data_IF_779587628338
#
_entry.id   IF_779587628338
#
_cell.length_a   1.000
_cell.length_b   1.000
_cell.length_c   1.000
_cell.angle_alpha   90.00
_cell.angle_beta   90.00
_cell.angle_gamma   90.00
#
_symmetry.space_group_name_H-M   'P 1'
#
loop_
_entity.id
_entity.type
_entity.pdbx_description
1 polymer ?
#
# COMPACT_ATOMS: atom_id res chain seq x y z
N UNK A 1 -1.76 -21.76 14.51
CA UNK A 1 -0.26 -22.02 14.86
C UNK A 1 0.33 -21.18 14.84
N UNK A 2 1.14 -20.34 15.40
CA UNK A 2 1.75 -19.33 15.59
C UNK A 2 2.89 -19.81 14.56
N UNK A 3 3.36 -19.13 13.25
CA UNK A 3 4.34 -19.65 12.68
C UNK A 3 5.47 -18.55 12.68
N UNK A 4 6.64 -19.37 12.76
CA UNK A 4 7.89 -18.70 12.70
C UNK A 4 8.17 -17.45 11.95
N UNK A 5 8.64 -16.38 12.31
CA UNK A 5 8.79 -15.16 11.44
C UNK A 5 9.95 -16.03 10.25
N UNK A 6 10.79 -16.83 10.22
CA UNK A 6 11.96 -17.35 9.20
C UNK A 6 11.10 -17.65 8.62
N UNK A 7 9.58 -18.53 9.19
CA UNK A 7 8.42 -19.77 7.69
C UNK A 7 7.92 -18.44 7.20
N UNK A 8 7.58 -17.60 7.73
CA UNK A 8 6.63 -16.79 6.60
C UNK A 8 7.80 -15.57 5.53
N UNK A 9 9.23 -15.52 5.91
CA UNK A 9 10.11 -14.76 5.38
C UNK A 9 10.40 -15.66 4.13
N UNK A 10 10.62 -16.86 4.59
CA UNK A 10 11.81 -17.74 3.85
C UNK A 10 9.95 -18.75 2.64
N UNK A 11 9.05 -18.97 3.18
CA UNK A 11 7.67 -19.45 2.57
C UNK A 11 7.30 -20.32 2.46
N UNK A 12 7.01 -21.18 3.60
CA UNK A 12 6.97 -22.27 4.23
C UNK A 12 5.52 -22.63 4.89
N UNK A 13 4.61 -21.30 4.89
CA UNK A 13 3.93 -21.00 5.15
C UNK A 13 2.47 -21.55 4.08
N UNK A 14 0.90 -22.46 4.72
CA UNK A 14 0.45 -22.52 3.41
C UNK A 14 -0.38 -21.44 3.02
N UNK A 15 0.22 -21.10 1.58
CA UNK A 15 -0.45 -20.35 0.20
C UNK A 15 -0.22 -20.19 -0.66
N UNK A 16 -0.53 -18.80 -1.56
CA UNK A 16 0.48 -19.20 -2.98
C UNK A 16 1.41 -18.64 -2.82
N UNK A 17 2.42 -19.69 -4.20
CA UNK A 17 4.02 -19.81 -3.42
C UNK A 17 4.26 -17.97 -3.86
N UNK A 18 3.77 -17.58 -5.18
CA UNK A 18 3.68 -16.09 -5.42
C UNK A 18 3.30 -15.12 -4.20
N UNK A 19 2.43 -15.11 -2.90
CA UNK A 19 2.15 -14.21 -1.43
C UNK A 19 3.48 -14.56 -0.83
N UNK A 20 3.68 -15.99 -0.81
CA UNK A 20 4.50 -16.33 0.41
C UNK A 20 5.78 -16.24 0.72
N UNK A 21 6.24 -16.08 -0.70
CA UNK A 21 7.66 -15.42 -0.54
C UNK A 21 8.18 -14.15 -0.32
N UNK A 22 8.09 -13.87 0.56
CA UNK A 22 8.19 -12.23 1.01
C UNK A 22 9.28 -11.40 0.89
N UNK A 23 10.71 -12.31 1.12
CA UNK A 23 11.83 -12.28 0.74
C UNK A 23 12.06 -12.25 -0.98
N UNK A 24 11.86 -12.82 -1.90
CA UNK A 24 11.40 -12.72 -3.19
C UNK A 24 10.87 -11.81 -3.76
N UNK A 25 9.53 -11.33 -3.22
CA UNK A 25 8.67 -9.73 -3.23
C UNK A 25 9.70 -8.92 -2.67
N UNK A 26 10.49 -8.53 -2.04
CA UNK A 26 11.16 -7.26 -1.75
C UNK A 26 12.60 -7.19 -2.64
N UNK A 27 13.17 -8.10 -3.18
CA UNK A 27 13.90 -8.09 -4.30
C UNK A 27 13.85 -8.08 -5.25
N UNK A 28 12.42 -8.45 -5.71
CA UNK A 28 11.98 -7.90 -6.91
C UNK A 28 11.59 -6.30 -6.62
N UNK A 29 10.72 -5.83 -5.98
CA UNK A 29 10.79 -4.27 -5.70
C UNK A 29 11.59 -3.69 -5.72
N UNK A 30 13.19 -4.03 -4.60
CA UNK A 30 13.93 -3.41 -4.58
C UNK A 30 15.15 -3.95 -5.95
N UNK A 31 14.85 -4.44 -7.16
CA UNK A 31 15.35 -4.20 -8.38
C UNK A 31 14.72 -3.08 -9.52
N UNK A 32 13.49 -3.48 -8.89
CA UNK A 32 12.70 -2.25 -9.60
C UNK A 32 12.46 -0.66 -9.47
N UNK A 33 12.84 -0.52 -7.66
CA UNK A 33 13.84 0.81 -6.81
C UNK A 33 15.22 0.98 -8.04
N UNK A 34 15.80 0.09 -7.88
CA UNK A 34 17.14 0.69 -8.80
C UNK A 34 16.78 1.08 -10.07
N UNK A 35 16.16 0.42 -10.54
CA UNK A 35 15.96 0.81 -12.04
C UNK A 35 15.15 2.17 -11.92
N UNK A 36 14.54 3.10 -11.37
CA UNK A 36 14.01 4.06 -11.04
C UNK A 36 12.40 3.91 -11.34
N UNK A 37 12.14 2.87 -11.60
CA UNK A 37 10.66 2.57 -12.19
C UNK A 37 9.61 2.91 -11.39
N UNK A 38 9.61 2.55 -10.31
CA UNK A 38 8.55 2.83 -9.00
C UNK A 38 9.01 3.68 -8.05
N UNK A 39 7.73 4.66 -7.84
CA UNK A 39 8.25 5.57 -6.02
C UNK A 39 7.65 4.47 -5.08
N UNK A 40 8.51 5.09 -4.21
CA UNK A 40 8.57 3.93 -2.86
C UNK A 40 7.71 4.47 -1.92
N UNK A 41 6.61 5.65 -1.91
CA UNK A 41 5.82 6.66 -1.42
C UNK A 41 4.51 5.54 -1.47
N UNK A 42 3.77 5.01 -2.36
CA UNK A 42 3.20 4.37 -2.30
C UNK A 42 2.68 2.92 -1.14
N UNK A 43 3.89 1.96 -1.87
CA UNK A 43 4.05 1.27 -0.99
C UNK A 43 3.98 1.24 0.42
N UNK A 44 4.94 2.20 0.88
CA UNK A 44 5.28 2.49 2.43
C UNK A 44 4.28 3.32 2.90
N UNK A 45 2.86 4.08 2.29
CA UNK A 45 2.26 4.26 3.17
C UNK A 45 1.04 3.43 3.03
N UNK A 46 0.80 2.65 2.35
CA UNK A 46 0.05 1.05 2.27
C UNK A 46 -0.10 0.87 3.48
N UNK A 47 1.47 0.49 3.05
CA UNK A 47 1.77 -0.75 3.97
C UNK A 47 1.66 -0.37 5.46
N UNK A 48 2.65 0.75 6.07
CA UNK A 48 2.33 1.50 7.42
C UNK A 48 0.83 2.00 7.58
N UNK A 49 -0.12 2.03 6.47
CA UNK A 49 -1.61 2.42 6.99
C UNK A 49 -2.13 1.11 7.54
N UNK A 50 -1.92 -0.18 7.18
CA UNK A 50 -2.78 -0.99 7.60
C UNK A 50 -1.54 -1.80 9.00
N UNK A 51 -0.46 -1.66 8.72
CA UNK A 51 0.41 -2.30 10.00
C UNK A 51 -0.08 -1.17 11.40
N UNK A 52 -0.97 0.47 11.11
CA UNK A 52 -0.94 1.07 12.41
C UNK A 52 -2.58 0.35 12.38
N UNK A 53 -3.49 0.55 11.28
CA UNK A 53 -4.59 0.41 11.87
C UNK A 53 -4.87 -1.66 11.89
N UNK A 54 -4.20 -2.08 11.54
CA UNK A 54 -4.00 -3.77 12.52
C UNK A 54 -3.42 -3.69 13.69
N UNK A 55 -2.46 -3.09 14.06
CA UNK A 55 -2.30 -3.00 15.73
C UNK A 55 -3.02 -1.91 16.61
N UNK A 56 -3.99 -0.86 16.03
CA UNK A 56 -4.89 -0.20 16.98
C UNK A 56 -6.43 -1.40 17.05
N UNK A 57 -6.58 -2.32 15.79
CA UNK A 57 -7.59 -3.04 16.12
C UNK A 57 -6.96 -4.31 16.95
N UNK A 58 -5.82 -4.56 16.63
CA UNK A 58 -5.47 -5.88 17.87
C UNK A 58 -5.16 -5.84 19.57
N UNK A 59 -4.86 -4.14 19.46
CA UNK A 59 -5.02 -3.67 20.70
C UNK A 59 -6.73 -3.28 21.61
N UNK A 60 -7.35 -2.95 20.46
CA UNK A 60 -8.74 -2.93 20.74
C UNK A 60 -9.29 -4.86 20.85
N UNK A 61 -8.93 -5.60 20.49
CA UNK A 61 -9.55 -6.93 20.80
C UNK A 61 -8.40 -8.28 19.81
N UNK A 62 -7.66 -8.87 20.76
CA UNK A 62 -6.67 -9.62 20.27
C UNK A 62 -7.01 -10.99 19.20
N UNK A 63 -8.09 -10.75 19.51
CA UNK A 63 -9.41 -12.02 18.53
C UNK A 63 -9.17 -11.30 17.15
N UNK A 64 -8.42 -10.65 16.36
CA UNK A 64 -8.77 -9.94 15.09
C UNK A 64 -7.65 -10.30 14.54
N UNK A 65 -6.48 -11.20 14.86
CA UNK A 65 -4.79 -11.67 14.56
C UNK A 65 -3.86 -10.55 14.63
N UNK A 66 -2.69 -11.16 14.60
CA UNK A 66 -1.72 -10.42 14.86
C UNK A 66 -1.24 -9.70 13.63
N UNK A 67 -0.76 -7.84 13.60
CA UNK A 67 -0.68 -7.13 12.69
C UNK A 67 0.63 -7.85 11.45
N UNK A 68 1.30 -8.72 11.97
CA UNK A 68 2.15 -9.32 11.38
C UNK A 68 1.42 -10.78 10.13
N UNK A 69 0.75 -11.11 10.48
CA UNK A 69 -0.55 -11.59 9.50
C UNK A 69 -1.31 -10.69 8.79
N UNK A 70 -1.52 -9.96 9.28
CA UNK A 70 -2.36 -8.72 8.07
C UNK A 70 -1.01 -8.61 6.83
N UNK A 71 0.14 -8.34 7.44
CA UNK A 71 1.38 -7.56 6.46
C UNK A 71 2.01 -8.71 5.43
N UNK A 72 1.79 -9.72 5.87
CA UNK A 72 2.36 -11.22 5.42
C UNK A 72 1.13 -11.75 5.27
N UNK A 73 -0.21 -12.02 5.01
CA UNK A 73 -0.77 -12.61 4.60
C UNK A 73 -1.82 -11.83 3.78
N UNK A 74 -3.05 -12.59 2.87
CA UNK A 74 -3.70 -12.45 1.95
C UNK A 74 -3.43 -11.28 0.89
N UNK A 75 -1.88 -11.27 0.22
CA UNK A 75 -1.68 -10.88 -0.89
C UNK A 75 -0.93 -9.74 -0.96
N UNK A 76 -1.18 -9.36 0.53
CA UNK A 76 -0.48 -7.19 0.72
C UNK A 76 0.47 -6.75 -0.03
N UNK A 77 1.35 -7.78 0.80
CA UNK A 77 2.75 -7.45 0.06
C UNK A 77 2.92 -7.35 -1.53
N UNK A 78 2.22 -8.10 -2.51
CA UNK A 78 2.56 -8.24 -3.76
C UNK A 78 1.37 -6.90 -3.99
N UNK A 79 0.50 -6.80 -3.70
CA UNK A 79 -0.07 -6.01 -4.25
C UNK A 79 0.09 -4.28 -3.74
N UNK A 80 0.75 -4.40 -2.74
CA UNK A 80 1.29 -2.88 -2.37
C UNK A 80 2.80 -2.76 -3.58
N UNK A 81 3.68 -3.53 -3.06
CA UNK A 81 4.72 -3.71 -4.16
C UNK A 81 4.85 -3.40 -5.53
N UNK A 82 4.02 -4.51 -6.48
CA UNK A 82 3.67 -4.51 -7.44
C UNK A 82 2.31 -4.12 -8.26
N UNK A 83 0.78 -4.30 -7.46
CA UNK A 83 -0.14 -3.87 -8.24
C UNK A 83 -0.54 -2.56 -7.69
N UNK A 84 -0.17 -2.13 -6.60
CA UNK A 84 -0.53 -0.41 -6.24
C UNK A 84 0.36 0.48 -7.04
N UNK A 85 1.67 0.01 -7.49
CA UNK A 85 3.15 1.01 -7.60
C UNK A 85 2.85 1.04 -9.40
N UNK A 86 1.62 0.37 -9.99
CA UNK A 86 1.20 0.45 -11.53
C UNK A 86 1.63 2.21 -12.07
N UNK A 87 1.95 2.24 -13.10
CA UNK A 87 2.29 3.87 -13.43
C UNK A 87 1.11 4.26 -13.72
N UNK A 88 0.05 3.71 -14.76
CA UNK A 88 -1.46 3.61 -15.73
C UNK A 88 -2.16 4.20 -14.32
N UNK A 89 -2.23 3.75 -13.53
CA UNK A 89 -3.68 4.30 -12.29
C UNK A 89 -3.22 4.74 -11.00
N UNK A 90 -2.07 4.98 -10.89
CA UNK A 90 -1.73 5.97 -9.89
C UNK A 90 -1.79 7.18 -9.82
N UNK A 91 -1.74 8.62 -8.85
CA UNK A 91 -2.28 9.70 -8.81
C UNK A 91 -0.36 10.02 -9.85
N UNK A 92 -0.80 11.51 -9.84
CA UNK A 92 0.83 12.27 -10.18
C UNK A 92 1.28 12.71 -9.44
N UNK A 93 1.03 13.60 -8.34
CA UNK A 93 1.34 13.63 -7.32
C UNK A 93 1.87 13.48 -5.86
N UNK A 94 3.53 13.78 -5.67
CA UNK A 94 3.18 12.66 -4.48
C UNK A 94 2.36 13.24 -3.22
N UNK A 95 1.83 14.03 -3.19
CA UNK A 95 0.82 14.02 -1.95
C UNK A 95 0.07 13.51 -2.38
N UNK A 96 -0.73 12.92 -3.34
CA UNK A 96 -1.71 12.15 -4.38
C UNK A 96 -1.01 10.96 -3.99
N UNK A 97 -0.24 10.61 -3.96
CA UNK A 97 0.74 9.04 -3.47
C UNK A 97 0.55 8.76 -2.07
N UNK A 98 0.94 9.31 -1.57
CA UNK A 98 0.53 9.18 0.06
C UNK A 98 -1.42 8.78 0.21
N UNK A 99 -1.86 9.88 -0.18
CA UNK A 99 -3.56 10.01 -0.18
C UNK A 99 -4.12 8.41 -0.59
N UNK A 100 -3.35 8.10 -1.65
CA UNK A 100 -4.14 6.39 -2.60
C UNK A 100 -3.46 5.50 -1.24
N UNK A 101 -2.21 6.06 -1.20
CA UNK A 101 -1.84 4.43 -0.20
C UNK A 101 -2.15 4.44 1.17
N UNK A 102 -2.82 5.52 2.07
CA UNK A 102 -3.07 5.68 2.76
C UNK A 102 -4.60 5.34 2.53
N UNK A 103 -5.86 5.57 1.51
CA UNK A 103 -6.78 4.85 1.01
C UNK A 103 -7.06 3.64 1.27
N UNK A 104 -5.97 2.88 0.12
CA UNK A 104 -5.75 1.66 -0.40
C UNK A 104 -5.70 0.64 1.58
N UNK A 105 -4.97 1.62 2.34
CA UNK A 105 -4.84 0.97 3.65
C UNK A 105 -6.01 0.56 4.57
N UNK A 106 -6.98 1.47 4.23
CA UNK A 106 -8.10 1.79 4.61
C UNK A 106 -8.83 0.68 4.12
N UNK A 107 -9.31 1.16 2.90
CA UNK A 107 -10.46 0.06 2.23
C UNK A 107 -9.61 -1.59 3.10
N UNK A 108 -8.97 -1.52 2.33
CA UNK A 108 -7.99 -3.17 2.72
C UNK A 108 -8.34 -3.55 3.99
N UNK A 109 -8.26 -3.23 5.14
CA UNK A 109 -8.28 -3.31 6.87
C UNK A 109 -9.74 -3.70 6.76
N UNK A 110 -10.58 -2.66 6.43
CA UNK A 110 -12.33 -2.65 6.48
C UNK A 110 -12.51 -4.10 5.89
N UNK A 111 -12.19 -4.48 4.73
CA UNK A 111 -13.04 -5.32 3.82
C UNK A 111 -11.97 -7.07 4.71
N UNK A 112 -11.19 -6.34 5.02
CA UNK A 112 -10.41 -8.22 5.96
C UNK A 112 -11.15 -8.21 7.00
N UNK A 113 -11.11 -7.07 7.78
CA UNK A 113 -11.83 -7.04 9.15
C UNK A 113 -13.70 -7.37 9.38
N UNK A 114 -14.29 -6.38 8.26
CA UNK A 114 -16.17 -6.75 8.23
C UNK A 114 -16.01 -8.11 7.20
N UNK A 115 -15.40 -8.02 6.17
CA UNK A 115 -15.38 -9.00 4.74
C UNK A 115 -15.37 -10.63 5.23
N UNK A 116 -13.90 -10.80 6.19
CA UNK A 116 -13.43 -12.26 6.42
C UNK A 116 -12.78 -12.52 5.04
N UNK A 117 -12.75 -11.45 3.80
CA UNK A 117 -11.93 -12.21 2.76
C UNK A 117 -10.67 -11.47 2.99
N UNK A 118 -9.15 -12.77 3.14
CA UNK A 118 -7.80 -11.88 3.16
C UNK A 118 -7.55 -11.34 1.82
N UNK A 119 -8.28 -11.89 0.80
CA UNK A 119 -7.77 -11.64 -0.46
C UNK A 119 -8.61 -10.19 -0.85
N UNK A 120 -9.20 -9.76 -0.18
CA UNK A 120 -9.20 -8.16 0.32
C UNK A 120 -8.52 -7.02 -0.73
N UNK A 121 -7.50 -6.76 -0.41
CA UNK A 121 -6.30 -5.96 -1.65
C UNK A 121 -6.56 -5.95 -2.80
N UNK A 122 -6.72 -6.46 -3.36
CA UNK A 122 -7.29 -6.41 -4.63
C UNK A 122 -8.34 -5.44 -5.20
N UNK A 123 -9.03 -6.05 -4.42
CA UNK A 123 -10.39 -4.87 -4.12
C UNK A 123 -10.12 -3.80 -3.99
N UNK A 124 -9.61 -2.93 -2.89
CA UNK A 124 -9.45 -2.23 -2.08
C UNK A 124 -8.24 -1.45 -3.07
N UNK A 125 -7.88 -1.68 -3.84
CA UNK A 125 -6.97 -1.29 -5.31
C UNK A 125 -7.46 -0.79 -6.39
N UNK A 126 -8.25 -1.50 -6.55
CA UNK A 126 -9.75 -1.31 -7.94
C UNK A 126 -10.82 0.23 -7.56
N UNK A 127 -11.44 0.22 -6.13
CA UNK A 127 -11.73 0.68 -6.15
C UNK A 127 -10.97 2.44 -5.44
N UNK A 128 -10.01 2.26 -5.53
CA UNK A 128 -9.03 3.50 -4.71
C UNK A 128 -8.51 4.23 -6.53
N UNK A 129 -8.41 3.25 -7.50
CA UNK A 129 -8.11 3.75 -8.55
C UNK A 129 -8.84 4.49 -9.31
N UNK A 130 -10.36 4.21 -8.84
CA UNK A 130 -11.66 4.79 -9.57
C UNK A 130 -11.50 6.17 -9.10
N UNK A 131 -10.96 5.97 -7.25
CA UNK A 131 -10.94 7.41 -6.81
C UNK A 131 -9.84 8.24 -7.15
N UNK A 132 -8.24 7.98 -7.97
CA UNK A 132 -7.32 9.06 -8.65
C UNK A 132 -7.95 9.77 -9.22
N UNK A 133 -8.66 9.67 -10.18
CA UNK A 133 -8.93 11.18 -10.89
C UNK A 133 -9.52 12.33 -10.16
N UNK A 134 -10.41 11.91 -8.43
CA UNK A 134 -10.84 12.75 -7.66
C UNK A 134 -9.38 13.25 -7.04
N UNK A 135 -8.76 12.45 -6.89
CA UNK A 135 -7.27 12.45 -5.93
C UNK A 135 -6.73 13.83 -6.66
N UNK A 136 -6.36 13.61 -7.81
CA UNK A 136 -5.14 14.22 -8.66
C UNK A 136 -5.96 15.90 -8.87
N UNK A 137 -7.51 15.51 -9.03
CA UNK A 137 -8.37 16.78 -8.89
C UNK A 137 -7.88 18.09 -7.84
N UNK A 138 -7.78 16.95 -6.28
CA UNK A 138 -7.75 18.03 -5.13
C UNK A 138 -6.12 18.12 -4.99
N UNK A 139 -4.95 17.23 -5.45
CA UNK A 139 -3.43 17.29 -5.49
C UNK A 139 -3.00 17.91 -6.42
N UNK A 140 -3.76 18.35 -7.47
CA UNK A 140 -3.13 19.53 -8.71
C UNK A 140 -1.53 19.63 -8.77
N UNK A 141 -0.94 19.06 -9.12
CA UNK A 141 0.60 19.34 -9.63
C UNK A 141 0.50 20.67 -10.02
N UNK A 142 1.71 21.64 -8.92
CA UNK A 142 1.84 23.04 -9.73
C UNK A 142 1.70 23.45 -10.89
N UNK A 143 1.45 23.83 -11.63
CA UNK A 143 1.65 24.10 -13.02
C UNK A 143 2.76 24.63 -13.68
N UNK A 144 3.99 23.60 -14.18
CA UNK A 144 4.58 24.35 -14.63
C UNK A 144 4.66 25.92 -15.71
N UNK A 145 4.96 27.20 -14.95
CA UNK A 145 4.70 27.90 -15.55
C UNK A 145 3.69 29.57 -15.04
N UNK A 146 3.56 29.31 -13.90
CA UNK A 146 2.99 30.48 -13.31
C UNK A 146 4.27 31.31 -12.85
N UNK A 147 4.19 32.69 -13.93
CA UNK A 147 5.26 33.55 -13.18
C UNK A 147 5.67 33.65 -11.36
N UNK A 148 6.90 34.04 -10.46
CA UNK A 148 6.82 33.34 -9.81
C UNK A 148 6.44 35.22 -8.68
N UNK A 149 5.36 35.47 -8.73
CA UNK A 149 5.21 36.87 -8.00
C UNK A 149 6.00 37.48 -7.77
N UNK A 150 6.64 38.20 -8.27
CA UNK A 150 7.66 39.33 -7.94
C UNK A 150 7.21 39.83 -6.61
N UNK A 151 6.85 39.88 -5.39
CA UNK A 151 6.97 40.75 -4.39
C UNK A 151 7.35 42.16 -4.25
N UNK A 152 7.08 43.04 -5.16
CA UNK A 152 7.28 44.75 -5.37
C UNK A 152 6.95 45.16 -3.98
N UNK A 153 7.76 44.89 -3.08
CA UNK A 153 7.75 45.87 -1.98
C UNK A 153 7.61 47.51 -2.43
N UNK A 154 6.59 48.11 -2.07
CA UNK A 154 6.72 49.53 -2.16
C UNK A 154 7.06 50.35 -0.95
#
# INVERSE_FOLDING_TARGET
RVFSLQEMFLGTIPGSIGEVSALLLLLGFGWLLLRRRVSPFIPIAYVGTVAIMAAIFYAANPGFGSPLYHIFGGGLMLGALFMATDMVTSPMSIKGHLIFGVGCGVVTMTIRLFGGYPEGVSFAILIMNAFVPLIDMGTKPKIFGKPKKVKSNA
#
